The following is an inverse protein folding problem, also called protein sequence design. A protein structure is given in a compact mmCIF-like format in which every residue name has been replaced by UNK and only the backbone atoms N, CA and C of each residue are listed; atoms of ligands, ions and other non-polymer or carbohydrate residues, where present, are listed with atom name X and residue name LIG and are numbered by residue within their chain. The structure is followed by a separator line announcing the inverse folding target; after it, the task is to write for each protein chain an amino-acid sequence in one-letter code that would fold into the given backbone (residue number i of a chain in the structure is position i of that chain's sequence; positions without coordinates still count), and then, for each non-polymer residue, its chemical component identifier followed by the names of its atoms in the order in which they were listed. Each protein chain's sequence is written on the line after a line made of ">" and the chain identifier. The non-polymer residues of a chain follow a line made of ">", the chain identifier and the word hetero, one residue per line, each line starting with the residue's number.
data_IF_596583321501
#
_entry.id   IF_596583321501
#
_cell.length_a   1.000
_cell.length_b   1.000
_cell.length_c   1.000
_cell.angle_alpha   90.00
_cell.angle_beta   90.00
_cell.angle_gamma   90.00
#
_symmetry.space_group_name_H-M   'P 1'
#
loop_
_entity.id
_entity.type
_entity.pdbx_description
1 polymer ?
#
# COMPACT_ATOMS: atom_id res chain seq x y z
N UNK A 1 -15.76 93.63 22.39
CA UNK A 1 -14.62 94.00 21.06
C UNK A 1 -14.01 92.58 20.75
N UNK A 2 -14.47 92.53 20.03
CA UNK A 2 -15.28 92.06 18.23
C UNK A 2 -15.19 90.95 17.66
N UNK A 3 -16.33 90.62 17.01
CA UNK A 3 -16.86 89.88 16.28
C UNK A 3 -15.67 89.43 15.32
N UNK A 4 -15.68 87.98 14.10
CA UNK A 4 -15.55 87.50 13.15
C UNK A 4 -15.46 86.30 12.92
N UNK A 5 -16.86 85.94 12.59
CA UNK A 5 -17.46 85.19 11.61
C UNK A 5 -16.67 84.87 10.57
N UNK A 6 -16.11 84.18 9.47
CA UNK A 6 -17.16 83.13 8.98
C UNK A 6 -16.68 82.17 8.08
N UNK A 7 -16.68 80.61 8.26
CA UNK A 7 -17.12 79.79 7.01
C UNK A 7 -16.83 78.32 6.86
N UNK A 8 -17.31 77.58 7.25
CA UNK A 8 -17.08 75.77 6.64
C UNK A 8 -16.92 75.76 4.94
N UNK A 9 -16.58 75.08 4.57
CA UNK A 9 -16.55 74.01 3.57
C UNK A 9 -15.76 72.96 3.67
N UNK A 10 -16.02 71.93 3.75
CA UNK A 10 -15.87 70.33 3.15
C UNK A 10 -14.94 69.08 3.14
N UNK A 11 -14.85 68.11 3.58
CA UNK A 11 -14.26 67.10 3.51
C UNK A 11 -13.37 66.37 2.02
N UNK A 12 -12.08 65.82 2.14
CA UNK A 12 -11.86 64.32 2.60
C UNK A 12 -10.44 64.47 2.70
N UNK A 13 -9.81 63.91 3.30
CA UNK A 13 -8.49 63.36 3.33
C UNK A 13 -7.86 61.17 3.34
N UNK A 14 -7.81 61.23 2.10
CA UNK A 14 -7.32 59.94 1.64
C UNK A 14 -5.79 60.00 1.87
N UNK A 15 -4.85 58.77 2.95
CA UNK A 15 -3.61 58.35 2.71
C UNK A 15 -2.87 59.18 3.74
N UNK A 16 -2.58 58.37 4.34
CA UNK A 16 -1.21 58.38 4.96
C UNK A 16 -0.49 56.73 5.32
N UNK A 17 0.28 56.52 4.48
CA UNK A 17 1.30 54.84 4.98
C UNK A 17 1.58 55.00 6.45
N UNK A 18 1.60 54.19 6.99
CA UNK A 18 2.64 53.95 8.19
C UNK A 18 2.47 52.01 8.64
N UNK A 19 3.53 51.70 8.84
CA UNK A 19 4.10 50.28 8.53
C UNK A 19 3.62 49.76 10.04
N UNK A 20 3.14 48.43 9.47
CA UNK A 20 2.64 47.58 10.75
C UNK A 20 3.38 46.71 11.24
N UNK A 21 4.01 46.30 12.35
CA UNK A 21 4.81 45.21 13.00
C UNK A 21 4.89 44.03 12.81
N UNK A 22 6.01 43.35 12.20
CA UNK A 22 6.25 42.04 11.71
C UNK A 22 5.36 41.32 13.24
N UNK A 23 5.04 40.63 13.13
CA UNK A 23 4.16 39.33 13.98
C UNK A 23 5.64 38.27 14.10
N UNK A 24 6.24 37.83 15.07
CA UNK A 24 6.85 36.52 15.51
C UNK A 24 5.93 35.63 14.84
N UNK A 25 6.27 34.56 14.45
CA UNK A 25 5.59 33.31 14.31
C UNK A 25 5.61 32.48 16.15
N UNK A 26 4.33 32.36 15.52
CA UNK A 26 3.58 31.42 17.39
C UNK A 26 3.96 30.32 17.19
N UNK A 27 4.71 29.43 18.06
CA UNK A 27 4.64 27.95 18.48
C UNK A 27 3.67 27.26 18.10
N UNK A 28 2.98 26.51 17.12
CA UNK A 28 1.89 25.57 17.29
C UNK A 28 2.33 24.11 18.03
N UNK A 29 2.51 24.25 18.53
CA UNK A 29 2.31 22.64 19.36
C UNK A 29 0.70 22.28 19.29
N UNK A 30 1.34 21.32 18.61
CA UNK A 30 -0.12 19.84 18.53
C UNK A 30 -1.20 20.14 18.08
N UNK A 31 -1.67 21.06 16.97
CA UNK A 31 -3.30 20.98 16.09
C UNK A 31 -3.32 19.69 16.09
N UNK A 32 -4.08 18.64 16.38
CA UNK A 32 -4.47 17.91 15.95
C UNK A 32 -5.66 17.99 14.40
N UNK A 33 -5.31 17.08 13.27
CA UNK A 33 -5.96 17.54 12.36
C UNK A 33 -7.57 17.73 12.74
N UNK A 34 -8.67 19.22 12.11
CA UNK A 34 -9.43 19.50 12.42
C UNK A 34 -10.19 18.77 11.86
N UNK A 35 -11.41 18.13 13.15
CA UNK A 35 -12.34 17.40 12.21
C UNK A 35 -13.32 17.70 11.15
N UNK A 36 -13.13 17.41 10.32
CA UNK A 36 -13.93 17.27 8.96
C UNK A 36 -15.15 17.58 8.45
N UNK A 37 -15.34 16.56 9.76
CA UNK A 37 -17.21 16.53 9.75
C UNK A 37 -17.77 16.46 11.16
N UNK A 38 -18.93 16.91 11.95
CA UNK A 38 -19.52 16.97 13.19
C UNK A 38 -19.65 14.82 13.23
N UNK A 39 -19.66 15.08 14.69
CA UNK A 39 -19.39 13.56 15.31
C UNK A 39 -20.28 12.37 14.82
N UNK A 40 -21.62 12.69 14.69
CA UNK A 40 -23.16 12.17 14.07
C UNK A 40 -22.43 11.93 12.13
N UNK A 41 -22.29 12.47 11.38
CA UNK A 41 -21.59 12.43 10.21
C UNK A 41 -20.47 11.05 10.13
N UNK A 42 -19.34 11.34 11.19
CA UNK A 42 -18.33 10.61 11.20
C UNK A 42 -19.06 9.13 11.50
N UNK A 43 -19.91 8.96 12.17
CA UNK A 43 -20.27 7.79 12.60
C UNK A 43 -21.51 6.91 11.85
N UNK A 44 -22.14 7.70 11.13
CA UNK A 44 -23.12 7.86 9.76
C UNK A 44 -22.05 6.99 8.73
N UNK A 45 -20.93 7.90 8.15
CA UNK A 45 -19.84 7.52 7.36
C UNK A 45 -19.39 6.20 7.71
N UNK A 46 -18.91 5.92 9.36
CA UNK A 46 -18.13 5.29 9.84
C UNK A 46 -19.14 3.25 9.59
N UNK A 47 -20.25 3.51 9.81
CA UNK A 47 -21.30 2.40 9.40
C UNK A 47 -21.62 2.20 8.39
N UNK A 48 -21.42 3.16 7.23
CA UNK A 48 -21.74 3.16 5.89
C UNK A 48 -20.19 2.15 5.38
N UNK A 49 -19.46 2.70 5.74
CA UNK A 49 -18.23 2.14 5.10
C UNK A 49 -17.68 0.47 5.55
N UNK A 50 -18.07 0.77 7.14
CA UNK A 50 -17.87 -0.91 7.56
C UNK A 50 -19.51 -1.88 6.66
N UNK A 51 -20.29 -1.17 6.37
CA UNK A 51 -21.46 -2.17 5.72
C UNK A 51 -21.09 -2.34 5.01
N UNK A 52 -20.58 -1.14 4.12
CA UNK A 52 -20.17 -1.83 2.84
C UNK A 52 -18.66 -2.72 2.40
N UNK A 53 -17.86 -2.46 3.65
CA UNK A 53 -16.49 -3.23 3.06
C UNK A 53 -17.13 -5.01 3.69
N UNK A 54 -18.08 -4.78 4.67
CA UNK A 54 -18.66 -6.35 5.35
C UNK A 54 -18.93 -6.98 4.53
N UNK A 55 -20.06 -6.37 3.96
CA UNK A 55 -21.25 -7.05 2.50
C UNK A 55 -20.36 -7.27 1.36
N UNK A 56 -19.51 -7.00 0.82
CA UNK A 56 -18.20 -7.02 -0.57
C UNK A 56 -17.42 -8.57 0.34
N UNK A 57 -17.21 -8.47 1.38
CA UNK A 57 -16.54 -9.39 2.36
C UNK A 57 -16.75 -10.85 2.25
N UNK A 58 -18.36 -10.53 2.57
CA UNK A 58 -19.01 -11.69 2.67
C UNK A 58 -19.57 -12.50 1.14
N UNK A 59 -19.68 -10.94 0.57
CA UNK A 59 -20.17 -11.52 -1.27
C UNK A 59 -19.07 -12.10 -1.55
N UNK A 60 -17.87 -11.84 -1.28
CA UNK A 60 -16.14 -12.73 -2.25
C UNK A 60 -16.73 -13.90 -1.63
N UNK A 61 -16.66 -14.00 -0.41
CA UNK A 61 -16.63 -15.55 0.03
C UNK A 61 -17.62 -16.41 -0.17
N UNK A 62 -18.73 -15.98 -0.72
CA UNK A 62 -19.64 -16.57 -1.16
C UNK A 62 -19.64 -16.97 -2.59
N UNK A 63 -18.97 -16.07 -3.41
CA UNK A 63 -17.98 -16.07 -4.31
C UNK A 63 -17.25 -17.29 -4.54
N UNK A 64 -16.28 -17.20 -3.65
CA UNK A 64 -14.99 -18.07 -3.24
C UNK A 64 -16.05 -19.83 -3.34
N UNK A 65 -16.95 -20.03 -2.34
CA UNK A 65 -17.21 -21.04 -1.95
C UNK A 65 -17.90 -21.40 -3.40
N UNK A 66 -18.88 -21.15 -3.84
CA UNK A 66 -19.57 -21.24 -5.46
C UNK A 66 -18.10 -21.90 -6.63
N UNK A 67 -17.00 -21.45 -6.21
CA UNK A 67 -15.93 -21.84 -7.24
C UNK A 67 -15.35 -22.75 -6.39
N UNK A 68 -15.08 -23.17 -5.44
CA UNK A 68 -14.43 -24.40 -4.43
C UNK A 68 -14.38 -25.52 -5.31
N UNK A 69 -15.80 -25.94 -5.74
CA UNK A 69 -15.65 -27.33 -6.35
C UNK A 69 -14.81 -27.17 -7.26
N UNK A 70 -14.55 -26.16 -8.42
CA UNK A 70 -13.67 -25.98 -9.15
C UNK A 70 -12.04 -27.01 -8.90
N UNK A 71 -11.97 -26.95 -7.93
CA UNK A 71 -10.47 -27.82 -7.22
C UNK A 71 -10.28 -28.99 -7.56
N UNK A 72 -11.38 -29.65 -7.29
CA UNK A 72 -11.68 -31.02 -8.27
C UNK A 72 -11.52 -31.57 -9.31
N UNK A 73 -12.18 -30.33 -10.54
CA UNK A 73 -12.47 -30.41 -11.56
C UNK A 73 -11.32 -29.97 -12.11
N UNK A 74 -10.61 -29.10 -12.38
CA UNK A 74 -9.62 -28.44 -12.60
C UNK A 74 -8.80 -27.68 -11.80
N UNK A 75 -7.64 -27.88 -11.26
CA UNK A 75 -6.77 -26.67 -10.53
C UNK A 75 -6.59 -25.26 -11.11
N UNK A 76 -6.22 -25.31 -12.26
CA UNK A 76 -5.73 -24.30 -13.12
C UNK A 76 -7.39 -23.24 -13.09
N UNK A 77 -8.32 -23.55 -13.66
CA UNK A 77 -9.68 -22.83 -13.44
C UNK A 77 -10.13 -22.40 -12.24
N UNK A 78 -10.16 -23.39 -10.74
CA UNK A 78 -9.88 -22.83 -9.43
C UNK A 78 -8.98 -21.61 -9.23
N UNK A 79 -7.55 -21.78 -9.68
CA UNK A 79 -6.41 -20.78 -9.19
C UNK A 79 -7.14 -19.38 -9.90
N UNK A 80 -7.13 -19.52 -11.03
CA UNK A 80 -7.59 -18.70 -12.17
C UNK A 80 -9.04 -17.80 -11.09
N UNK A 81 -10.43 -19.05 -10.86
CA UNK A 81 -11.25 -17.63 -10.59
C UNK A 81 -10.64 -17.50 -9.20
N UNK A 82 -9.49 -18.21 -8.16
CA UNK A 82 -9.36 -17.51 -6.62
C UNK A 82 -8.57 -15.95 -7.17
N UNK A 83 -8.34 -16.16 -8.30
CA UNK A 83 -7.43 -14.61 -8.49
C UNK A 83 -8.19 -13.84 -8.88
N UNK A 84 -9.90 -14.16 -9.85
CA UNK A 84 -10.57 -13.17 -9.84
C UNK A 84 -11.32 -12.63 -8.99
N UNK A 85 -11.73 -13.51 -7.62
CA UNK A 85 -12.10 -13.31 -6.41
C UNK A 85 -11.01 -11.90 -5.75
N UNK A 86 -9.50 -12.58 -5.67
CA UNK A 86 -8.76 -11.31 -5.00
C UNK A 86 -8.38 -10.26 -5.91
N UNK A 87 -8.43 -10.29 -6.82
CA UNK A 87 -9.26 -9.13 -7.95
C UNK A 87 -10.23 -8.03 -7.08
N UNK A 88 -11.72 -8.71 -7.16
CA UNK A 88 -12.41 -8.05 -6.29
C UNK A 88 -12.33 -7.61 -5.03
N UNK A 89 -11.04 -8.10 -4.00
CA UNK A 89 -11.15 -7.61 -2.91
C UNK A 89 -10.18 -6.59 -3.37
N UNK A 90 -8.89 -6.60 -4.52
CA UNK A 90 -8.46 -5.08 -4.45
C UNK A 90 -9.36 -4.27 -4.73
N UNK A 91 -10.07 -4.43 -5.59
CA UNK A 91 -11.34 -3.15 -5.98
C UNK A 91 -11.87 -2.91 -4.48
N UNK A 92 -12.41 -3.33 -3.99
CA UNK A 92 -12.86 -3.37 -2.21
C UNK A 92 -12.03 -2.16 -1.57
N UNK A 93 -10.54 -2.65 -1.18
CA UNK A 93 -9.61 -1.87 -0.50
C UNK A 93 -9.63 -0.95 -1.20
N UNK A 94 -9.42 -0.67 -1.92
CA UNK A 94 -9.17 0.48 -3.20
C UNK A 94 -10.09 1.53 -3.24
N UNK A 95 -11.71 0.76 -3.39
CA UNK A 95 -12.71 1.97 -3.02
C UNK A 95 -12.88 2.42 -2.01
N UNK A 96 -12.65 1.49 -0.92
CA UNK A 96 -12.56 1.80 0.39
C UNK A 96 -11.71 3.02 1.10
N UNK A 97 -10.67 3.09 0.24
CA UNK A 97 -9.45 4.23 0.62
C UNK A 97 -9.68 5.45 -0.31
N UNK A 98 -10.67 5.21 -1.47
CA UNK A 98 -10.97 6.14 -1.91
C UNK A 98 -12.08 7.03 -1.85
N UNK A 99 -12.89 6.13 -1.14
CA UNK A 99 -14.68 7.06 -0.23
C UNK A 99 -14.31 6.99 1.11
N UNK A 100 -13.61 6.46 1.45
CA UNK A 100 -13.21 6.33 3.18
C UNK A 100 -11.87 7.09 3.74
N UNK A 101 -11.10 7.40 3.07
CA UNK A 101 -10.02 7.87 3.65
C UNK A 101 -8.86 8.21 1.78
N UNK A 102 -9.43 9.24 1.07
CA UNK A 102 -9.22 9.84 0.24
C UNK A 102 -7.22 10.32 0.16
N UNK A 103 -6.47 9.42 -0.13
CA UNK A 103 -5.24 9.34 0.24
C UNK A 103 -4.33 9.70 -0.99
N UNK A 104 -3.54 10.82 -0.78
CA UNK A 104 -2.94 11.08 -2.02
C UNK A 104 -1.47 10.92 -2.09
N UNK A 105 -0.69 9.38 -3.18
CA UNK A 105 0.44 9.22 -2.97
C UNK A 105 1.34 9.94 -3.48
N UNK A 106 2.54 9.91 -3.35
CA UNK A 106 4.04 10.18 -4.38
C UNK A 106 4.79 9.33 -4.51
N UNK A 107 5.13 8.92 -5.42
CA UNK A 107 6.08 7.68 -5.90
C UNK A 107 7.18 7.96 -6.95
N UNK A 108 8.23 7.69 -6.23
CA UNK A 108 10.08 7.93 -6.80
C UNK A 108 10.62 6.93 -6.78
N UNK A 109 11.62 6.82 -7.14
CA UNK A 109 12.50 5.69 -7.21
C UNK A 109 14.09 5.80 -7.83
N UNK A 110 14.99 4.43 -7.79
CA UNK A 110 15.82 4.40 -8.00
C UNK A 110 16.11 4.50 -9.33
N UNK A 111 17.57 4.51 -10.22
CA UNK A 111 17.96 4.45 -11.78
C UNK A 111 17.56 2.74 -11.85
N UNK A 112 17.23 2.22 -10.97
CA UNK A 112 16.87 0.43 -11.46
C UNK A 112 15.22 0.22 -12.12
N UNK A 113 14.12 1.43 -11.46
CA UNK A 113 13.16 1.47 -11.69
C UNK A 113 12.57 2.34 -12.62
N UNK A 114 13.30 3.01 -13.51
CA UNK A 114 13.04 4.36 -14.93
C UNK A 114 12.27 3.37 -15.65
N UNK A 115 11.54 3.94 -16.40
CA UNK A 115 10.44 3.89 -17.33
C UNK A 115 9.54 2.73 -16.76
N UNK A 116 9.39 2.35 -15.30
CA UNK A 116 8.02 1.49 -14.88
C UNK A 116 7.47 1.82 -13.87
N UNK A 117 7.39 3.13 -13.95
CA UNK A 117 6.77 4.29 -13.10
C UNK A 117 5.94 5.42 -14.03
N UNK A 118 4.42 5.35 -14.20
CA UNK A 118 4.01 6.59 -15.48
C UNK A 118 2.74 7.25 -14.35
N UNK A 119 1.94 8.06 -14.99
CA UNK A 119 0.90 9.29 -14.38
C UNK A 119 -0.09 8.59 -16.13
N UNK A 120 -0.79 7.81 -16.03
CA UNK A 120 -1.82 8.03 -17.53
C UNK A 120 -2.27 8.81 -17.01
N UNK A 121 -3.28 9.02 -18.57
CA UNK A 121 -4.12 9.87 -19.14
C UNK A 121 -5.16 10.57 -18.45
N UNK A 122 -5.86 9.94 -17.42
CA UNK A 122 -6.50 10.05 -16.33
C UNK A 122 -6.09 10.61 -14.98
N UNK A 123 -4.96 10.42 -14.98
CA UNK A 123 -4.22 10.61 -13.80
C UNK A 123 -3.99 9.95 -12.81
N UNK A 124 -3.99 8.76 -13.19
CA UNK A 124 -3.97 7.23 -11.91
C UNK A 124 -2.59 7.37 -12.59
N UNK A 125 -2.06 6.31 -11.22
CA UNK A 125 -0.50 6.05 -11.30
C UNK A 125 -0.79 4.52 -12.05
N UNK A 126 -0.05 4.55 -12.72
CA UNK A 126 0.52 3.15 -13.56
C UNK A 126 1.43 2.27 -13.41
N UNK A 127 2.02 1.37 -13.15
CA UNK A 127 2.95 1.00 -13.05
C UNK A 127 3.73 -0.41 -14.01
N UNK A 128 5.15 -0.50 -14.64
CA UNK A 128 5.12 -1.82 -15.25
C UNK A 128 5.85 -2.60 -14.76
N UNK A 129 5.92 -3.10 -13.54
CA UNK A 129 6.77 -3.92 -13.12
C UNK A 129 6.43 -5.06 -13.53
N UNK A 130 7.37 -6.29 -13.30
CA UNK A 130 6.77 -7.86 -13.75
C UNK A 130 6.34 -8.28 -13.43
N UNK A 131 5.45 -9.66 -14.10
CA UNK A 131 4.33 -10.48 -13.59
C UNK A 131 4.60 -11.53 -12.31
N UNK A 132 6.08 -11.63 -12.32
CA UNK A 132 7.18 -12.41 -11.23
C UNK A 132 7.77 -11.20 -10.56
N UNK A 133 7.36 -11.46 -8.69
CA UNK A 133 8.34 -10.49 -8.32
C UNK A 133 8.23 -10.49 -7.04
N UNK A 134 9.48 -10.95 -6.12
CA UNK A 134 9.09 -10.85 -4.35
C UNK A 134 9.34 -9.31 -3.98
N UNK A 135 8.55 -8.91 -3.27
CA UNK A 135 7.99 -7.72 -2.81
C UNK A 135 8.46 -7.53 -1.49
N UNK A 136 9.50 -6.81 -1.28
CA UNK A 136 9.81 -5.79 0.43
C UNK A 136 9.56 -5.00 0.49
N UNK A 137 9.04 -4.84 1.83
CA UNK A 137 9.05 -3.52 2.09
C UNK A 137 9.56 -2.78 3.55
N UNK A 138 9.57 -1.71 4.04
CA UNK A 138 9.46 -1.24 5.97
C UNK A 138 7.95 -1.54 6.35
N UNK A 139 7.88 -1.71 7.42
CA UNK A 139 6.73 -1.56 7.69
C UNK A 139 5.87 -0.72 9.23
N UNK A 140 5.51 0.65 8.74
CA UNK A 140 5.41 1.57 9.24
C UNK A 140 4.16 1.61 10.14
N UNK A 141 2.98 1.41 9.52
CA UNK A 141 1.73 1.23 9.63
C UNK A 141 0.59 0.12 9.53
N UNK A 142 -0.16 0.19 10.10
CA UNK A 142 -0.61 -1.72 9.78
C UNK A 142 -1.54 -1.13 8.43
N UNK A 143 -1.23 -0.63 7.81
CA UNK A 143 -2.45 -0.28 6.77
C UNK A 143 -1.50 -0.08 5.52
N UNK A 144 -0.01 -0.40 5.43
CA UNK A 144 0.73 -0.42 4.52
C UNK A 144 0.59 -1.54 3.55
N UNK A 145 0.27 -2.90 3.96
CA UNK A 145 -0.48 -3.95 2.94
C UNK A 145 -1.18 -3.30 2.09
N UNK A 146 -2.42 -2.17 1.84
CA UNK A 146 -3.33 -1.60 1.32
C UNK A 146 -2.88 -0.62 0.14
N UNK A 147 -1.75 -0.15 0.24
CA UNK A 147 -0.97 0.75 -0.40
C UNK A 147 -0.10 0.03 -1.55
N UNK A 148 0.73 -1.02 -0.79
CA UNK A 148 1.22 -1.85 -1.64
C UNK A 148 0.55 -2.83 -2.70
N UNK A 149 -0.93 -3.22 -2.19
CA UNK A 149 -1.91 -3.91 -2.76
C UNK A 149 -2.43 -3.47 -4.07
N UNK A 150 -2.93 -2.11 -3.58
CA UNK A 150 -3.19 -0.40 -4.47
C UNK A 150 -1.87 -0.50 -5.81
N UNK A 151 -0.42 -0.55 -5.25
CA UNK A 151 0.49 -0.79 -6.46
C UNK A 151 0.50 -2.02 -7.43
N UNK A 152 0.15 -3.09 -6.69
CA UNK A 152 -0.41 -4.09 -7.06
C UNK A 152 -1.87 -4.15 -8.69
N UNK A 153 -2.49 -3.41 -7.48
CA UNK A 153 -3.94 -2.80 -8.86
C UNK A 153 -3.39 -2.04 -9.82
N UNK A 154 -2.20 -0.97 -9.90
CA UNK A 154 -1.92 -0.44 -11.12
C UNK A 154 -1.24 -0.75 -11.78
N UNK A 155 -0.56 -2.21 -11.42
CA UNK A 155 0.26 -2.82 -12.48
C UNK A 155 -0.86 -4.11 -12.67
N UNK A 156 -1.81 -4.37 -12.84
CA UNK A 156 -2.92 -5.45 -12.86
C UNK A 156 -3.07 -6.54 -12.03
N UNK A 157 -1.51 -6.67 -11.34
CA UNK A 157 -0.85 -7.83 -10.51
C UNK A 157 -2.01 -8.11 -9.06
N UNK A 158 -2.87 -7.38 -9.04
CA UNK A 158 -3.79 -7.39 -7.85
C UNK A 158 -4.77 -8.87 -7.45
N UNK A 159 -4.55 -9.50 -8.41
CA UNK A 159 -5.06 -10.71 -8.35
C UNK A 159 -3.99 -12.06 -8.24
N UNK A 160 -3.00 -11.61 -7.97
CA UNK A 160 -2.03 -12.22 -8.31
C UNK A 160 -0.63 -11.93 -6.69
N UNK A 161 -1.31 -11.03 -6.03
CA UNK A 161 -0.11 -11.10 -4.91
C UNK A 161 -0.71 -12.34 -3.71
N UNK A 162 0.19 -12.48 -3.21
CA UNK A 162 0.40 -13.48 -2.38
C UNK A 162 1.11 -12.31 -0.76
N UNK A 163 0.52 -12.90 0.36
CA UNK A 163 1.18 -12.01 1.52
C UNK A 163 1.40 -12.75 2.70
N UNK A 164 3.03 -13.25 3.30
CA UNK A 164 2.72 -13.51 4.44
C UNK A 164 2.24 -12.18 5.38
N UNK A 165 1.44 -13.46 6.76
CA UNK A 165 0.79 -12.75 7.36
C UNK A 165 0.63 -13.65 8.87
N UNK A 166 0.44 -12.33 10.00
CA UNK A 166 0.34 -13.50 11.17
C UNK A 166 -0.85 -14.52 10.97
N UNK A 167 -0.65 -15.56 11.42
CA UNK A 167 -1.31 -16.84 11.90
C UNK A 167 -2.53 -16.57 12.64
N UNK A 168 -2.29 -15.66 13.60
CA UNK A 168 -3.85 -15.32 14.24
C UNK A 168 -4.88 -14.40 13.30
N UNK A 169 -4.39 -14.11 12.00
CA UNK A 169 -5.46 -13.86 11.35
C UNK A 169 -6.70 -14.17 10.60
N UNK A 170 -5.73 -15.99 10.51
CA UNK A 170 -6.59 -16.88 9.39
C UNK A 170 -8.12 -17.42 10.20
N UNK A 171 -8.33 -16.63 11.96
CA UNK A 171 -9.46 -17.18 12.37
C UNK A 171 -10.06 -15.81 12.76
N UNK A 172 -10.22 -15.08 11.93
CA UNK A 172 -11.08 -13.38 11.90
C UNK A 172 -12.24 -14.33 10.86
N UNK A 173 -13.37 -13.77 11.42
CA UNK A 173 -14.56 -14.75 10.37
C UNK A 173 -15.11 -14.13 9.31
N UNK A 174 -15.43 -14.67 8.53
CA UNK A 174 -15.46 -14.25 6.86
C UNK A 174 -13.96 -13.72 5.91
N UNK A 175 -13.39 -13.28 6.97
CA UNK A 175 -11.94 -12.32 6.34
C UNK A 175 -11.11 -13.62 6.08
N UNK A 176 -10.63 -14.01 7.45
CA UNK A 176 -9.52 -15.34 7.83
C UNK A 176 -9.66 -16.32 6.56
N UNK A 177 -11.44 -17.06 6.63
CA UNK A 177 -11.48 -17.87 5.66
C UNK A 177 -11.07 -17.51 3.84
N UNK A 178 -11.47 -16.25 3.45
CA UNK A 178 -11.11 -15.58 2.31
C UNK A 178 -9.62 -15.62 1.96
N UNK A 179 -8.97 -15.16 3.65
CA UNK A 179 -7.67 -14.79 3.23
C UNK A 179 -7.20 -16.57 2.61
N UNK A 180 -7.74 -17.53 3.11
CA UNK A 180 -7.08 -18.34 3.00
C UNK A 180 -7.32 -19.67 1.78
N UNK A 181 -9.11 -18.81 1.38
CA UNK A 181 -8.97 -18.99 -0.22
C UNK A 181 -8.00 -18.10 -1.26
N UNK A 182 -7.50 -17.34 -0.78
CA UNK A 182 -6.81 -16.75 -1.61
C UNK A 182 -4.81 -17.42 -1.36
N UNK A 183 -4.69 -18.08 -0.89
CA UNK A 183 -3.44 -19.00 -0.38
C UNK A 183 -2.78 -18.13 0.03
N UNK A 184 -2.98 -17.29 1.13
CA UNK A 184 -1.88 -16.27 1.76
C UNK A 184 -1.68 -16.98 2.50
N UNK A 185 -0.07 -17.14 3.19
CA UNK A 185 0.67 -17.79 3.65
C UNK A 185 1.53 -17.28 5.31
N UNK A 186 0.18 -17.79 6.36
CA UNK A 186 0.44 -17.43 7.51
C UNK A 186 1.32 -18.07 8.38
N UNK A 187 1.87 -17.49 9.41
CA UNK A 187 2.69 -17.64 9.71
C UNK A 187 2.64 -17.65 11.40
N UNK A 188 3.30 -18.35 12.48
CA UNK A 188 3.06 -18.68 13.78
C UNK A 188 4.18 -17.74 14.20
N UNK A 189 5.63 -17.15 13.55
CA UNK A 189 6.78 -16.72 14.20
C UNK A 189 7.11 -17.69 15.01
N UNK A 190 7.38 -18.87 14.28
CA UNK A 190 8.06 -20.09 14.91
C UNK A 190 8.55 -20.50 13.82
N UNK A 191 10.10 -20.90 13.68
CA UNK A 191 10.97 -21.34 12.48
C UNK A 191 10.12 -22.93 12.42
N UNK A 192 10.78 -23.57 13.20
CA UNK A 192 10.75 -24.57 12.97
C UNK A 192 9.22 -25.55 12.77
N UNK A 193 7.77 -25.11 13.01
CA UNK A 193 6.85 -25.15 13.01
C UNK A 193 6.29 -24.63 11.47
N UNK A 194 7.01 -23.34 10.99
CA UNK A 194 6.37 -22.85 10.03
C UNK A 194 6.79 -23.23 8.83
N UNK A 195 8.42 -23.49 8.70
CA UNK A 195 8.97 -24.11 7.96
C UNK A 195 8.29 -25.03 6.42
N UNK A 196 7.76 -26.00 7.03
CA UNK A 196 7.06 -26.76 6.48
C UNK A 196 5.75 -26.50 5.97
N UNK A 197 5.03 -25.63 6.19
CA UNK A 197 4.02 -24.76 5.92
C UNK A 197 4.49 -23.70 4.60
N UNK A 198 5.28 -22.99 5.02
CA UNK A 198 6.06 -21.92 4.26
C UNK A 198 6.10 -22.90 2.75
N UNK A 199 7.34 -23.21 3.23
CA UNK A 199 7.98 -24.42 1.74
C UNK A 199 6.59 -25.29 0.98
N UNK A 200 5.69 -25.49 1.52
CA UNK A 200 4.82 -25.90 0.42
C UNK A 200 3.50 -25.27 -0.40
N UNK A 201 3.74 -23.96 0.49
CA UNK A 201 3.02 -22.83 -0.45
C UNK A 201 3.89 -22.20 -1.34
N UNK A 202 5.22 -21.97 -1.19
CA UNK A 202 6.40 -21.11 -2.01
C UNK A 202 5.96 -22.65 -3.02
N UNK A 203 6.23 -23.91 -2.64
CA UNK A 203 6.31 -24.69 -4.36
C UNK A 203 4.85 -24.53 -4.76
N UNK A 204 4.06 -24.38 -4.32
CA UNK A 204 2.82 -24.34 -4.91
C UNK A 204 2.78 -22.93 -6.23
N UNK A 205 3.40 -22.09 -5.64
CA UNK A 205 3.74 -20.74 -6.59
C UNK A 205 4.72 -20.74 -7.46
N UNK A 206 5.27 -21.93 -7.79
CA UNK A 206 6.36 -22.58 -8.99
C UNK A 206 5.75 -23.34 -9.96
N UNK A 207 4.19 -23.65 -10.04
CA UNK A 207 3.68 -24.18 -10.54
C UNK A 207 3.94 -23.28 -12.19
N UNK A 208 3.75 -24.32 -12.94
CA UNK A 208 3.60 -24.09 -14.66
C UNK A 208 2.73 -24.15 -15.44
N UNK A 209 2.67 -22.96 -16.42
CA UNK A 209 1.45 -22.79 -16.91
C UNK A 209 1.37 -24.48 -18.11
N UNK A 210 0.35 -24.81 -18.34
CA UNK A 210 0.45 -26.44 -18.86
C UNK A 210 -0.47 -24.93 -20.35
N UNK A 211 0.06 -24.71 -21.20
CA UNK A 211 -0.85 -24.05 -22.54
C UNK A 211 0.08 -23.22 -23.24
N UNK A 212 1.44 -22.49 -22.86
CA UNK A 212 1.72 -21.93 -23.88
C UNK A 212 2.87 -22.61 -24.40
N UNK A 213 2.63 -22.38 -26.67
CA UNK A 213 3.25 -22.90 -27.28
C UNK A 213 4.52 -21.73 -27.85
N UNK A 214 4.33 -20.74 -26.79
CA UNK A 214 5.35 -19.21 -26.90
C UNK A 214 6.59 -18.99 -26.12
N UNK A 215 7.40 -18.63 -26.57
CA UNK A 215 9.05 -18.62 -25.75
C UNK A 215 8.84 -17.59 -24.37
N UNK A 216 7.33 -17.88 -23.46
CA UNK A 216 7.83 -17.24 -22.20
C UNK A 216 6.48 -16.96 -21.81
N UNK A 217 6.02 -16.87 -20.48
CA UNK A 217 7.02 -17.36 -18.82
C UNK A 217 6.54 -19.01 -18.77
N UNK A 218 7.12 -19.61 -18.32
CA UNK A 218 7.33 -21.22 -17.76
C UNK A 218 6.01 -20.92 -16.70
N UNK A 219 5.81 -19.86 -15.95
CA UNK A 219 5.60 -19.97 -14.38
C UNK A 219 4.22 -19.15 -13.82
N UNK A 220 3.55 -19.54 -13.62
CA UNK A 220 2.08 -18.56 -13.18
C UNK A 220 2.38 -16.82 -12.64
N UNK A 221 1.60 -16.17 -13.07
CA UNK A 221 2.03 -14.51 -12.69
C UNK A 221 2.00 -14.77 -10.80
N UNK A 222 3.19 -14.27 -10.32
CA UNK A 222 3.04 -14.23 -8.89
C UNK A 222 3.75 -12.78 -7.87
N UNK A 223 3.00 -11.83 -6.82
CA UNK A 223 3.64 -11.49 -6.40
C UNK A 223 3.77 -11.77 -4.82
N UNK A 224 5.08 -11.89 -4.52
CA UNK A 224 5.14 -12.55 -2.67
C UNK A 224 5.28 -10.94 -2.10
N UNK A 225 4.61 -10.81 -0.83
CA UNK A 225 5.01 -9.75 -0.31
C UNK A 225 5.27 -10.14 0.85
N UNK A 226 6.19 -9.70 1.98
CA UNK A 226 6.93 -9.88 2.47
C UNK A 226 7.41 -8.71 3.46
N UNK A 227 7.50 -8.58 4.86
CA UNK A 227 7.69 -7.47 5.60
C UNK A 227 9.02 -7.83 6.12
N UNK A 228 10.06 -7.97 6.07
CA UNK A 228 11.32 -8.80 6.79
C UNK A 228 11.21 -8.13 8.35
N UNK A 229 10.57 -6.91 8.45
CA UNK A 229 10.58 -6.34 10.37
C UNK A 229 9.62 -7.63 11.02
N UNK A 230 8.93 -8.16 10.19
CA UNK A 230 7.83 -9.19 11.03
C UNK A 230 6.56 -7.93 11.79
N UNK A 231 6.68 -7.31 11.99
CA UNK A 231 5.49 -6.63 12.23
C UNK A 231 5.77 -5.14 12.21
N UNK A 232 4.39 -4.06 12.25
CA UNK A 232 4.89 -2.46 12.65
C UNK A 232 5.55 -1.92 13.61
N UNK A 233 5.96 -1.31 13.18
CA UNK A 233 7.07 -0.43 14.20
C UNK A 233 5.89 0.52 15.08
N UNK A 234 5.91 0.23 16.51
CA UNK A 234 5.34 0.99 17.60
C UNK A 234 6.24 1.41 18.72
N UNK A 235 6.05 2.07 19.32
CA UNK A 235 7.05 2.08 20.66
C UNK A 235 7.54 0.37 21.31
N UNK A 236 6.67 -0.51 21.95
CA UNK A 236 6.69 -1.05 22.11
C UNK A 236 7.77 -2.72 21.04
N UNK A 237 7.35 -2.52 19.73
CA UNK A 237 8.71 -3.24 19.03
C UNK A 237 10.02 -2.29 18.69
N UNK A 238 9.77 -1.30 18.92
CA UNK A 238 11.13 -0.46 18.27
C UNK A 238 12.14 -1.36 19.74
N UNK A 239 11.46 -0.73 20.97
CA UNK A 239 12.43 -1.09 22.35
C UNK A 239 12.59 -2.72 21.78
N UNK A 240 11.73 -3.34 21.58
CA UNK A 240 11.94 -4.71 21.52
C UNK A 240 13.33 -5.23 20.27
N UNK A 241 13.25 -4.22 19.33
CA UNK A 241 14.05 -4.31 17.93
C UNK A 241 15.86 -3.74 18.66
N UNK A 242 15.74 -2.52 19.54
CA UNK A 242 16.68 -2.19 20.09
C UNK A 242 17.22 -3.05 20.88
N UNK A 243 16.87 -4.11 21.67
CA UNK A 243 17.03 -4.87 22.87
C UNK A 243 17.57 -6.29 21.96
N UNK A 244 17.30 -6.54 20.96
CA UNK A 244 17.49 -8.04 20.15
C UNK A 244 19.42 -7.40 18.87
N UNK A 245 18.94 -6.04 18.83
CA UNK A 245 20.26 -4.94 18.14
C UNK A 245 21.34 -5.14 19.09
N UNK A 246 21.57 -4.98 20.38
CA UNK A 246 22.19 -5.01 21.57
C UNK A 246 22.96 -6.24 21.35
N UNK A 247 21.88 -7.48 21.41
CA UNK A 247 22.35 -8.87 21.33
C UNK A 247 23.06 -9.29 20.87
N UNK A 248 23.05 -8.43 19.45
CA UNK A 248 23.75 -9.09 18.39
C UNK A 248 24.74 -8.33 18.24
N UNK A 249 25.07 -7.16 18.77
CA UNK A 249 26.41 -6.43 19.01
C UNK A 249 25.62 -5.08 17.55
N UNK A 250 24.81 -4.99 17.21
CA UNK A 250 24.41 -3.76 16.07
C UNK A 250 23.66 -3.07 16.67
N UNK A 251 24.03 -1.96 16.04
CA UNK A 251 23.34 -0.52 16.16
C UNK A 251 21.79 -0.40 15.59
N UNK A 252 21.13 0.23 17.04
CA UNK A 252 19.17 0.31 16.69
C UNK A 252 19.33 1.26 15.02
N UNK A 253 18.87 1.06 14.42
CA UNK A 253 17.86 2.03 13.62
C UNK A 253 16.54 2.65 14.12
N UNK A 254 16.74 3.97 13.27
CA UNK A 254 16.25 5.39 14.29
C UNK A 254 14.50 5.19 13.51
N UNK A 255 14.26 4.67 12.78
CA UNK A 255 13.07 5.34 11.82
C UNK A 255 12.13 3.60 11.64
N UNK A 256 12.64 2.56 11.58
CA UNK A 256 12.38 1.53 11.25
C UNK A 256 12.84 -0.16 12.39
N UNK A 257 12.69 -0.64 12.03
CA UNK A 257 13.12 -2.14 13.25
C UNK A 257 14.12 -2.95 12.17
N UNK A 258 14.67 -3.35 13.13
CA UNK A 258 15.96 -4.42 11.96
C UNK A 258 15.35 -5.65 11.61
N UNK A 259 15.75 -5.44 10.58
CA UNK A 259 15.03 -6.98 10.10
C UNK A 259 15.27 -8.53 10.09
N UNK A 260 13.99 -9.16 10.06
CA UNK A 260 14.73 -10.99 9.99
C UNK A 260 14.45 -11.94 8.88
N UNK A 261 16.08 -11.60 9.02
CA UNK A 261 16.27 -12.66 7.48
C UNK A 261 15.77 -13.92 7.12
N UNK A 262 15.74 -14.77 8.17
CA UNK A 262 15.26 -15.88 7.67
C UNK A 262 14.24 -16.23 7.17
N UNK A 263 13.17 -15.89 6.89
CA UNK A 263 12.29 -15.93 6.51
C UNK A 263 11.75 -15.61 4.78
N UNK A 264 12.63 -14.63 4.63
CA UNK A 264 12.94 -13.81 3.20
C UNK A 264 14.15 -14.90 2.54
N UNK A 265 15.20 -15.05 3.04
CA UNK A 265 16.09 -15.86 2.81
C UNK A 265 15.82 -17.00 2.21
N UNK A 266 14.94 -17.59 2.98
CA UNK A 266 14.27 -19.32 2.45
C UNK A 266 13.13 -18.85 1.48
N UNK A 267 12.37 -18.21 1.41
CA UNK A 267 11.39 -17.35 0.16
C UNK A 267 12.11 -17.61 -1.17
N UNK A 268 13.20 -16.50 -0.82
CA UNK A 268 14.53 -16.54 -1.92
C UNK A 268 15.00 -17.72 -2.39
N UNK A 269 15.48 -18.12 -1.89
CA UNK A 269 16.44 -19.42 -2.01
C UNK A 269 14.77 -20.00 -2.69
N UNK A 270 13.83 -20.99 -2.14
CA UNK A 270 12.79 -21.74 -2.84
C UNK A 270 12.70 -21.17 -4.29
N UNK A 271 12.11 -20.11 -4.39
CA UNK A 271 11.60 -19.68 -5.75
C UNK A 271 12.86 -18.51 -6.73
N UNK A 272 14.05 -19.62 -6.04
CA UNK A 272 15.27 -19.09 -6.94
C UNK A 272 15.18 -19.68 -8.24
N UNK A 273 15.21 -19.18 -9.66
CA UNK A 273 15.08 -19.63 -10.96
C UNK A 273 13.84 -19.20 -11.35
N UNK A 274 12.71 -18.81 -10.52
CA UNK A 274 11.32 -18.55 -10.96
C UNK A 274 10.97 -17.18 -11.08
N UNK A 275 11.62 -16.59 -9.98
CA UNK A 275 11.95 -14.94 -9.67
C UNK A 275 13.07 -14.20 -10.22
N UNK A 276 13.23 -12.67 -11.30
CA UNK A 276 14.66 -12.18 -11.03
C UNK A 276 14.28 -11.16 -10.64
N UNK A 277 13.69 -10.66 -9.83
CA UNK A 277 13.96 -9.03 -9.72
C UNK A 277 13.09 -9.15 -8.13
N UNK A 278 13.83 -9.05 -6.90
CA UNK A 278 13.27 -8.61 -5.58
C UNK A 278 12.67 -7.02 -5.96
N UNK A 279 11.90 -6.54 -5.35
CA UNK A 279 11.58 -5.13 -5.33
C UNK A 279 11.11 -4.61 -4.36
N UNK A 280 11.56 -3.37 -3.58
CA UNK A 280 11.74 -2.86 -2.38
C UNK A 280 11.65 -1.50 -2.23
N UNK A 281 10.14 -1.23 -1.52
CA UNK A 281 9.74 -0.57 -1.25
C UNK A 281 9.61 0.39 0.19
N UNK A 282 10.33 1.16 0.02
CA UNK A 282 10.65 2.26 1.56
C UNK A 282 9.50 3.34 1.56
N UNK A 283 8.26 3.33 2.46
CA UNK A 283 7.16 3.88 2.71
C UNK A 283 7.63 5.06 3.94
N UNK A 284 7.24 6.12 3.69
CA UNK A 284 6.79 7.06 4.69
C UNK A 284 5.16 7.90 4.52
N UNK A 285 5.26 8.70 5.86
CA UNK A 285 3.48 9.15 5.86
C UNK A 285 3.96 10.51 6.27
N UNK A 286 3.64 11.79 5.68
CA UNK A 286 2.88 12.80 6.27
C UNK A 286 1.95 13.18 6.96
N UNK A 287 2.01 13.91 7.91
CA UNK A 287 1.40 14.28 9.02
C UNK A 287 1.83 14.00 10.42
N UNK A 288 2.67 13.44 10.76
CA UNK A 288 2.78 13.06 12.38
C UNK A 288 3.90 14.20 12.21
N UNK A 289 3.87 14.32 13.80
CA UNK A 289 4.97 15.42 13.96
C UNK A 289 6.39 14.82 13.90
N UNK A 290 7.54 15.52 13.66
CA UNK A 290 8.80 14.81 13.70
C UNK A 290 9.23 14.59 14.90
N UNK A 291 9.80 13.16 15.12
CA UNK A 291 10.01 12.33 16.43
C UNK A 291 9.10 11.62 16.28
N UNK A 292 7.74 11.21 15.90
CA UNK A 292 6.52 10.78 16.42
C UNK A 292 6.42 9.34 15.46
N UNK A 293 6.62 8.20 15.58
CA UNK A 293 5.54 6.97 15.09
C UNK A 293 4.51 7.14 14.52
N UNK A 294 4.59 7.06 13.33
CA UNK A 294 2.99 7.15 12.38
C UNK A 294 2.42 6.33 12.92
N UNK A 295 2.47 4.98 13.37
CA UNK A 295 1.41 4.07 13.95
C UNK A 295 0.51 4.66 15.03
N UNK A 296 0.92 5.52 15.86
CA UNK A 296 -0.21 6.15 16.13
C UNK A 296 -1.10 7.38 16.15
N UNK A 297 -1.05 7.92 14.99
CA UNK A 297 -1.50 8.51 14.25
C UNK A 297 -2.75 7.94 13.14
N UNK A 298 -2.06 7.07 12.65
CA UNK A 298 -2.56 6.42 11.17
C UNK A 298 -3.41 4.93 11.56
N UNK A 299 -4.20 4.85 12.91
CA UNK A 299 -4.40 3.29 13.16
C UNK A 299 -5.64 2.97 12.04
N UNK A 300 -6.10 2.11 12.23
CA UNK A 300 -7.39 1.71 10.97
C UNK A 300 -8.73 2.97 11.97
N UNK A 301 -8.72 3.08 13.36
CA UNK A 301 -9.84 4.04 13.73
C UNK A 301 -9.82 4.78 13.28
N UNK A 302 -8.65 5.75 12.83
CA UNK A 302 -8.50 7.13 12.46
C UNK A 302 -8.45 7.44 11.51
N UNK A 303 -8.00 6.72 10.51
CA UNK A 303 -8.01 6.38 9.16
C UNK A 303 -9.44 6.46 8.58
N UNK A 304 -10.19 5.07 9.18
CA UNK A 304 -11.49 4.80 8.12
C UNK A 304 -12.87 4.68 9.17
N UNK A 305 -12.41 5.27 10.42
CA UNK A 305 -13.57 5.76 11.72
C UNK A 305 -13.83 7.35 11.35
N UNK A 306 -12.61 7.76 11.92
CA UNK A 306 -12.01 9.27 12.40
C UNK A 306 -12.17 10.39 10.93
N UNK A 307 -11.91 9.35 9.82
CA UNK A 307 -11.92 10.35 8.27
C UNK A 307 -10.62 10.83 8.62
N UNK A 308 -9.12 10.37 8.96
CA UNK A 308 -8.04 11.27 9.59
C UNK A 308 -6.96 10.04 8.61
N UNK A 309 -6.99 10.48 7.50
CA UNK A 309 -5.87 9.81 6.70
C UNK A 309 -4.53 10.46 6.65
N UNK A 310 -3.63 9.92 6.50
CA UNK A 310 -2.19 10.49 6.47
C UNK A 310 -2.39 12.03 5.26
N UNK A 311 -1.92 12.81 5.25
CA UNK A 311 -1.67 13.77 3.93
C UNK A 311 -1.35 13.23 3.06
N UNK A 312 -0.12 12.34 3.04
CA UNK A 312 0.25 11.68 1.67
C UNK A 312 1.09 10.58 2.06
N UNK A 313 1.05 9.76 1.29
CA UNK A 313 1.73 8.65 1.45
C UNK A 313 3.17 8.44 0.36
N UNK A 314 3.96 8.31 0.80
CA UNK A 314 5.50 8.54 0.18
C UNK A 314 6.14 7.39 0.11
N UNK A 315 5.72 6.69 -1.32
CA UNK A 315 7.02 5.52 -1.77
C UNK A 315 8.40 5.86 -2.57
N UNK A 316 9.24 5.18 -2.16
CA UNK A 316 10.53 4.79 -3.00
C UNK A 316 10.61 3.65 -2.99
N UNK A 317 10.67 3.17 -4.00
CA UNK A 317 11.00 2.27 -5.23
C UNK A 317 12.36 1.67 -5.66
N UNK A 318 13.29 0.79 -5.62
CA UNK A 318 14.48 0.27 -5.83
C UNK A 318 13.92 -1.74 -6.57
N UNK A 319 14.91 -1.72 -7.10
CA UNK A 319 14.93 -3.48 -7.37
C UNK A 319 16.16 -4.22 -7.44
N UNK A 320 16.50 -5.55 -6.55
CA UNK A 320 17.99 -6.09 -6.90
C UNK A 320 17.72 -7.38 -7.40
N UNK A 321 18.63 -7.44 -8.27
CA UNK A 321 18.37 -8.80 -9.56
C UNK A 321 18.78 -9.75 -7.96
N UNK A 322 17.47 -10.89 -8.12
CA UNK A 322 17.74 -12.31 -7.28
C UNK A 322 19.55 -12.98 -7.65
N UNK A 323 19.59 -12.86 -8.86
CA UNK A 323 21.44 -13.36 -9.23
C UNK A 323 22.63 -12.60 -8.29
N UNK A 324 22.36 -11.25 -7.88
CA UNK A 324 23.53 -10.16 -7.21
C UNK A 324 22.97 -10.52 -5.76
N UNK A 325 21.83 -11.53 -5.29
CA UNK A 325 21.60 -11.29 -3.92
C UNK A 325 22.31 -12.88 -3.15
N UNK A 326 23.25 -13.06 -2.02
CA UNK A 326 24.00 -13.71 -1.43
C UNK A 326 22.95 -15.00 -0.85
N UNK A 327 22.33 -16.17 -1.86
CA UNK A 327 21.77 -16.77 -1.94
C UNK A 327 21.96 -18.19 -1.01
N UNK A 328 23.27 -18.43 -1.03
CA UNK A 328 24.00 -19.37 -1.05
C UNK A 328 24.40 -19.42 0.33
N UNK A 329 24.76 -18.65 1.40
CA UNK A 329 25.10 -17.97 2.75
C UNK A 329 24.06 -17.31 3.40
N UNK A 330 23.70 -17.95 4.46
CA UNK A 330 22.85 -17.18 5.32
C UNK A 330 23.68 -15.97 6.16
N UNK A 331 24.66 -16.09 6.30
CA UNK A 331 25.41 -15.32 7.06
C UNK A 331 25.86 -13.57 6.44
N UNK A 332 25.52 -13.88 5.44
CA UNK A 332 26.28 -13.18 3.89
C UNK A 332 25.21 -12.39 3.76
N UNK A 333 23.91 -13.00 3.18
CA UNK A 333 22.63 -12.43 3.32
C UNK A 333 22.22 -12.00 4.09
N UNK A 334 22.43 -11.95 5.80
CA UNK A 334 22.07 -11.04 6.74
C UNK A 334 22.68 -10.36 6.87
N UNK A 335 23.91 -9.96 6.45
CA UNK A 335 24.66 -9.02 6.22
C UNK A 335 24.00 -7.50 4.98
N UNK A 336 24.16 -8.65 4.41
CA UNK A 336 23.05 -7.90 2.60
C UNK A 336 22.06 -7.30 3.14
N UNK A 337 21.21 -8.29 3.55
CA UNK A 337 19.94 -7.52 3.65
C UNK A 337 19.86 -6.40 5.25
N UNK A 338 20.59 -6.35 6.14
CA UNK A 338 21.10 -5.64 7.17
C UNK A 338 21.66 -3.94 6.34
N UNK A 339 22.30 -4.31 5.30
CA UNK A 339 22.81 -3.20 4.59
C UNK A 339 21.76 -2.63 4.27
N UNK A 340 20.78 -3.21 3.47
CA UNK A 340 19.49 -2.70 2.64
C UNK A 340 18.43 -1.69 3.44
N UNK A 341 18.46 -2.14 5.03
CA UNK A 341 17.85 -1.95 5.91
C UNK A 341 18.60 -0.28 6.06
N UNK A 342 20.11 -0.88 6.52
CA UNK A 342 20.31 0.83 6.75
C UNK A 342 20.09 1.91 6.20
N UNK A 343 20.07 1.89 4.66
CA UNK A 343 20.26 2.45 3.25
C UNK A 343 18.81 2.93 3.57
N UNK A 344 17.04 2.83 4.11
CA UNK A 344 16.38 2.76 4.08
C UNK A 344 16.42 3.66 5.05
N UNK A 345 16.44 3.19 6.52
CA UNK A 345 16.75 4.45 7.32
C UNK A 345 16.84 5.79 7.38
N UNK A 346 18.18 5.72 6.53
CA UNK A 346 18.79 6.88 5.65
C UNK A 346 17.88 7.52 4.99
N UNK A 347 17.51 6.73 3.86
CA UNK A 347 15.93 7.44 3.01
C UNK A 347 15.16 7.68 3.57
N UNK A 348 14.36 6.97 4.61
CA UNK A 348 13.33 7.92 6.14
C UNK A 348 13.95 9.18 6.66
N UNK A 349 15.57 8.87 7.10
CA UNK A 349 15.77 9.84 8.14
C UNK A 349 15.77 11.52 6.66
N UNK A 350 16.28 11.41 5.52
CA UNK A 350 16.36 12.36 4.34
C UNK A 350 14.84 12.73 4.10
N UNK A 351 13.84 11.82 4.09
CA UNK A 351 11.87 12.08 3.79
C UNK A 351 12.28 13.14 5.30
N UNK A 352 11.89 12.54 6.24
CA UNK A 352 11.95 13.72 7.39
C UNK A 352 12.49 14.99 7.89
N UNK A 353 13.28 15.02 6.82
CA UNK A 353 14.26 16.14 6.95
C UNK A 353 13.91 17.48 5.79
N UNK A 354 13.68 16.74 4.72
CA UNK A 354 13.10 17.26 3.66
C UNK A 354 11.91 17.29 3.13
N UNK A 355 11.15 16.76 3.86
CA UNK A 355 9.68 15.95 3.07
C UNK A 355 9.20 15.06 1.87
N UNK A 356 10.67 14.75 1.35
CA UNK A 356 10.67 14.52 -0.10
C UNK A 356 11.52 13.40 0.15
N UNK A 357 11.42 11.66 -0.50
CA UNK A 357 12.41 11.36 -1.13
C UNK A 357 13.47 11.13 -2.04
N UNK A 358 14.90 11.15 -1.90
CA UNK A 358 15.34 10.95 -3.36
C UNK A 358 15.01 10.43 -4.49
N UNK A 359 14.84 11.10 -5.64
CA UNK A 359 14.28 10.36 -6.94
C UNK A 359 15.37 10.93 -8.14
N UNK A 360 15.36 9.36 -8.63
CA UNK A 360 16.32 9.52 -9.78
C UNK A 360 15.52 9.05 -10.98
N UNK A 361 14.09 9.74 -10.87
CA UNK A 361 13.40 9.07 -11.82
C UNK A 361 12.85 9.89 -13.17
N UNK A 362 13.58 11.04 -12.54
CA UNK A 362 13.42 12.54 -13.34
C UNK A 362 13.73 11.99 -15.05
N UNK A 363 12.60 12.46 -15.71
CA UNK A 363 12.56 12.40 -17.66
C UNK A 363 12.70 11.11 -17.90
N UNK A 364 11.59 9.67 -17.05
CA UNK A 364 11.19 8.48 -17.19
C UNK A 364 9.76 8.27 -17.16
N UNK A 365 8.88 9.51 -16.48
CA UNK A 365 7.78 9.06 -16.15
C UNK A 365 7.10 10.15 -16.65
N UNK A 366 6.17 9.09 -17.74
CA UNK A 366 5.47 9.80 -18.88
C UNK A 366 4.17 10.26 -17.99
N UNK A 367 3.73 11.53 -18.48
CA UNK A 367 2.50 12.08 -17.75
C UNK A 367 1.55 12.08 -19.30
N UNK A 368 0.29 11.69 -19.19
CA UNK A 368 -0.45 11.84 -20.00
C UNK A 368 -0.84 13.55 -20.05
N UNK A 369 -2.02 13.28 -21.34
CA UNK A 369 -2.73 14.53 -21.61
C UNK A 369 -3.75 15.22 -20.57
N UNK A 370 -3.14 16.86 -20.36
CA UNK A 370 -4.21 17.03 -19.45
C UNK A 370 -4.12 16.99 -18.06
N UNK A 371 -2.83 16.86 -17.29
CA UNK A 371 -2.57 16.99 -16.50
C UNK A 371 -0.99 17.86 -15.85
N UNK A 372 -1.39 19.19 -16.45
CA UNK A 372 0.11 19.70 -16.89
C UNK A 372 0.35 20.48 -15.30
N UNK A 373 -0.14 20.54 -14.37
CA UNK A 373 0.45 20.49 -12.98
C UNK A 373 1.42 19.59 -12.58
N UNK A 374 1.30 18.23 -13.18
CA UNK A 374 2.02 16.91 -12.81
C UNK A 374 3.59 16.80 -13.28
N UNK A 375 3.17 17.76 -14.78
CA UNK A 375 4.51 18.03 -15.43
C UNK A 375 5.70 18.19 -14.86
N UNK A 376 5.04 18.89 -13.97
CA UNK A 376 6.52 19.52 -12.96
C UNK A 376 7.63 18.94 -12.08
N UNK A 377 6.44 17.73 -11.22
CA UNK A 377 6.78 16.94 -11.21
C UNK A 377 7.20 15.55 -11.24
N UNK A 378 6.49 15.17 -12.18
CA UNK A 378 7.54 13.95 -12.82
C UNK A 378 8.54 14.47 -13.69
N UNK A 379 8.51 16.04 -14.17
CA UNK A 379 9.95 16.28 -14.59
C UNK A 379 11.34 16.14 -13.64
N UNK A 380 10.71 16.35 -12.20
CA UNK A 380 11.38 16.18 -10.89
C UNK A 380 11.52 14.49 -10.66
N UNK A 381 11.40 13.67 -11.32
CA UNK A 381 11.16 12.54 -10.61
C UNK A 381 9.67 11.92 -9.94
N UNK A 382 9.20 12.42 -9.61
CA UNK A 382 8.15 12.40 -8.94
C UNK A 382 6.62 11.45 -9.62
N UNK A 383 6.10 10.65 -9.57
CA UNK A 383 4.42 10.57 -10.07
C UNK A 383 3.99 10.23 -8.78
N UNK A 384 2.64 11.49 -9.18
CA UNK A 384 2.16 11.63 -7.94
C UNK A 384 -0.24 11.43 -8.45
N UNK A 385 -0.36 10.92 -7.35
CA UNK A 385 -1.52 10.25 -7.83
C UNK A 385 -2.36 10.09 -6.49
N UNK A 386 -3.70 10.05 -6.82
CA UNK A 386 -4.89 9.08 -5.60
C UNK A 386 -4.98 7.99 -5.20
N UNK A 387 -4.95 7.92 -4.12
CA UNK A 387 -5.59 5.80 -4.54
C UNK A 387 -7.21 5.78 -4.62
N UNK A 388 -7.43 5.21 -6.22
CA UNK A 388 -8.64 5.46 -6.25
C UNK A 388 -8.89 4.23 -7.76
N UNK A 389 -9.71 4.15 -8.06
CA UNK A 389 -10.39 2.98 -9.13
C UNK A 389 -10.12 3.67 -10.15
N UNK A 390 -10.36 2.54 -11.20
CA UNK A 390 -10.23 3.43 -12.80
C UNK A 390 -11.34 3.60 -13.32
N UNK A 391 -12.59 3.18 -12.88
CA UNK A 391 -13.83 4.09 -13.06
C UNK A 391 -14.88 2.65 -11.65
N UNK A 392 -15.84 3.14 -11.84
CA UNK A 392 -16.96 3.50 -10.31
C UNK A 392 -17.09 1.80 -10.81
N UNK A 393 -17.21 1.21 -12.25
CA UNK A 393 -18.22 0.37 -12.32
C UNK A 393 -17.78 -1.33 -12.12
N UNK A 394 -16.40 -0.45 -11.97
CA UNK A 394 -15.11 -1.63 -11.70
C UNK A 394 -15.73 -2.76 -9.94
N UNK A 395 -16.63 -1.58 -9.48
CA UNK A 395 -17.11 -1.91 -8.31
C UNK A 395 -18.24 -3.81 -8.15
N UNK A 396 -19.01 -3.45 -9.79
CA UNK A 396 -19.74 -4.15 -10.38
C UNK A 396 -19.41 -5.12 -9.88
N UNK A 397 -17.87 -5.88 -10.09
CA UNK A 397 -17.43 -6.97 -10.95
C UNK A 397 -16.99 -7.68 -9.61
N UNK A 398 -17.09 -7.35 -8.39
CA UNK A 398 -17.36 -8.20 -6.81
C UNK A 398 -18.82 -8.48 -6.77
N UNK A 399 -19.87 -8.36 -7.35
CA UNK A 399 -20.83 -8.90 -7.21
C UNK A 399 -21.23 -9.76 -8.45
N UNK A 400 -20.68 -9.69 -9.60
CA UNK A 400 -21.26 -10.27 -11.04
C UNK A 400 -21.53 -11.75 -10.96
N UNK A 401 -20.74 -12.79 -10.07
CA UNK A 401 -20.70 -14.00 -10.38
C UNK A 401 -21.87 -14.16 -8.73
N UNK A 402 -22.83 -13.35 -8.34
CA UNK A 402 -23.36 -13.69 -7.50
C UNK A 402 -24.80 -13.53 -7.91
N UNK A 403 -24.73 -12.38 -8.91
CA UNK A 403 -25.66 -11.51 -9.15
C UNK A 403 -26.13 -12.79 -11.11
N UNK A 404 -25.05 -13.36 -11.80
CA UNK A 404 -25.32 -14.36 -12.63
C UNK A 404 -25.94 -15.47 -11.97
N UNK A 405 -25.06 -16.35 -10.65
CA UNK A 405 -26.43 -17.09 -9.98
C UNK A 405 -27.48 -16.91 -9.52
N UNK A 406 -28.13 -16.19 -9.10
CA UNK A 406 -29.20 -15.73 -8.88
C UNK A 406 -30.16 -15.89 -10.31
N UNK A 407 -29.90 -14.74 -10.89
CA UNK A 407 -30.13 -14.94 -12.71
C UNK A 407 -30.17 -16.57 -12.99
N UNK A 408 -29.63 -17.67 -12.98
CA UNK A 408 -29.65 -18.89 -13.69
C UNK A 408 -30.64 -19.46 -12.62
N UNK A 409 -30.42 -19.05 -11.89
CA UNK A 409 -31.78 -19.83 -10.53
C UNK A 409 -32.88 -19.56 -10.55
N UNK A 410 -33.69 -18.29 -10.97
CA UNK A 410 -34.78 -17.58 -11.76
C UNK A 410 -35.07 -17.71 -12.89
N UNK A 411 -34.11 -17.95 -13.82
CA UNK A 411 -34.66 -18.59 -14.93
C UNK A 411 -35.64 -19.65 -15.33
N UNK A 412 -35.61 -20.85 -14.72
CA UNK A 412 -36.70 -21.45 -14.85
C UNK A 412 -37.58 -21.12 -14.51
N UNK A 413 -38.34 -20.48 -14.19
CA UNK A 413 -39.44 -19.78 -13.40
C UNK A 413 -40.16 -18.55 -14.67
N UNK A 414 -38.64 -18.03 -14.78
CA UNK A 414 -38.47 -16.76 -16.06
C UNK A 414 -39.75 -17.46 -17.60
N UNK A 415 -38.45 -18.70 -17.54
CA UNK A 415 -39.09 -19.36 -18.91
C UNK A 415 -40.39 -20.21 -18.79
N UNK A 416 -40.82 -20.09 -17.68
CA UNK A 416 -42.58 -20.64 -17.36
C UNK A 416 -42.21 -22.28 -17.38
N UNK A 417 -41.21 -22.92 -16.78
CA UNK A 417 -40.67 -23.98 -16.24
C UNK A 417 -40.84 -24.43 -15.03
#
# INVERSE_FOLDING_TARGET
>A
MDTSEVRQRKHDPQLNHTAAPKKQPSDSQDEEPRLKHGIAMQLLRSLLLATWFNCCCVAILATQVIGSPLYVINKDWYYSYMAYTKQSFGLVITALTQWGCPTFVRVSGDKSVRGQVHVAEDGRLKTQFPERLVLIANHQVYTDWIYLWWVAYTNTMHGRIFIILKESLKYIPIIGQGMTFYGFIFMARKWLSDKPRLQHRLEKLKTQHTGSQSGSPQYDPMWLLIFPEGTNLSINTRRRSAEYAAKQGLSPLKHELIPRSTGLFFCLQQLRGTVEWVYDCTVAYEGPPKGNLPDKYFTLRSTYLQGRPPTSVNMHWRRFAVSEIPLDDQQEFDSWLRERWTEKDQLLEEYYETGRFPSELAGSIEVGPGFEDRKTAAAAGYAEAHVRLGHWAEVGRIFMVLLGAVFLCKLPKLLGF
#
